data_IF_704534812905
#
_entry.id   IF_704534812905
#
_cell.length_a   1.000
_cell.length_b   1.000
_cell.length_c   1.000
_cell.angle_alpha   90.00
_cell.angle_beta   90.00
_cell.angle_gamma   90.00
#
_symmetry.space_group_name_H-M   'P 1'
#
loop_
_entity.id
_entity.type
_entity.pdbx_description
1 polymer ?
#
# COMPACT_ATOMS: atom_id res chain seq x y z
N UNK A 1 60.40 -12.92 93.07
CA UNK A 1 58.60 -13.14 93.00
C UNK A 1 58.28 -11.47 93.72
N UNK A 2 57.18 -11.03 92.88
CA UNK A 2 56.40 -11.40 92.33
C UNK A 2 56.96 -11.08 90.72
N UNK A 3 55.82 -10.48 89.64
CA UNK A 3 54.79 -10.30 89.16
C UNK A 3 54.07 -11.02 87.95
N UNK A 4 53.10 -11.73 88.29
CA UNK A 4 51.95 -12.56 87.33
C UNK A 4 50.55 -11.51 87.50
N UNK A 5 50.64 -11.27 88.55
CA UNK A 5 49.08 -10.08 88.46
C UNK A 5 48.45 -9.49 87.75
N UNK A 6 50.31 -8.61 87.22
CA UNK A 6 49.43 -7.40 85.90
C UNK A 6 49.22 -7.23 84.63
N UNK A 7 49.60 -8.22 84.20
CA UNK A 7 49.04 -8.90 83.22
C UNK A 7 47.34 -9.52 82.69
N UNK A 8 47.20 -10.04 83.98
CA UNK A 8 45.75 -10.73 84.16
C UNK A 8 44.55 -9.40 84.88
N UNK A 9 45.23 -8.80 85.41
CA UNK A 9 44.75 -7.47 85.96
C UNK A 9 44.47 -6.51 84.47
N UNK A 10 45.42 -6.05 83.83
CA UNK A 10 45.21 -5.17 82.79
C UNK A 10 44.06 -6.23 81.14
N UNK A 11 44.59 -7.17 81.55
CA UNK A 11 43.00 -7.94 80.59
C UNK A 11 41.89 -7.71 80.75
N UNK A 12 41.35 -8.03 82.49
CA UNK A 12 40.04 -8.14 82.66
C UNK A 12 39.65 -6.37 82.90
N UNK A 13 40.78 -5.53 82.83
CA UNK A 13 40.32 -4.13 82.84
C UNK A 13 40.40 -3.40 81.36
N UNK A 14 40.80 -4.49 80.06
CA UNK A 14 40.38 -4.15 79.07
C UNK A 14 39.06 -4.56 78.56
N UNK A 15 38.90 -5.92 78.93
CA UNK A 15 37.49 -6.47 78.32
C UNK A 15 36.30 -5.93 79.34
N UNK A 16 36.42 -5.23 80.57
CA UNK A 16 35.65 -4.33 81.17
C UNK A 16 35.19 -3.34 80.27
N UNK A 17 36.29 -2.29 79.97
CA UNK A 17 36.52 -1.12 79.23
C UNK A 17 34.90 -1.40 77.65
N UNK A 18 35.72 -2.35 77.36
CA UNK A 18 34.60 -3.12 76.42
C UNK A 18 33.30 -3.34 76.34
N UNK A 19 32.53 -3.35 77.54
CA UNK A 19 31.41 -4.27 78.08
C UNK A 19 31.35 -5.74 77.59
N UNK A 20 32.33 -6.33 77.57
CA UNK A 20 32.26 -8.18 77.37
C UNK A 20 32.59 -8.52 78.96
N UNK A 21 31.39 -9.12 79.14
CA UNK A 21 31.47 -9.74 80.33
C UNK A 21 31.59 -11.42 80.46
N UNK A 22 33.04 -11.57 81.05
CA UNK A 22 33.70 -12.55 81.38
C UNK A 22 33.13 -13.19 81.96
N UNK A 23 32.96 -14.77 82.41
CA UNK A 23 32.64 -15.34 82.85
C UNK A 23 34.06 -16.34 84.48
N UNK A 24 33.51 -16.30 85.35
CA UNK A 24 34.62 -16.62 86.54
C UNK A 24 34.99 -17.93 85.93
N UNK A 25 34.96 -18.40 85.46
CA UNK A 25 35.79 -19.85 85.25
C UNK A 25 36.63 -19.65 84.51
N UNK A 26 36.60 -18.47 83.25
CA UNK A 26 38.06 -18.09 82.31
C UNK A 26 38.56 -17.28 82.86
N UNK A 27 38.57 -16.48 84.57
CA UNK A 27 39.30 -16.15 85.49
C UNK A 27 40.08 -17.03 85.94
N UNK A 28 39.82 -18.28 86.26
CA UNK A 28 40.34 -18.99 86.95
C UNK A 28 41.36 -19.89 86.66
N UNK A 29 41.05 -19.83 84.88
CA UNK A 29 41.62 -20.82 83.90
C UNK A 29 42.73 -19.75 83.64
N UNK A 30 42.74 -18.48 83.24
CA UNK A 30 44.05 -17.71 83.31
C UNK A 30 44.36 -17.35 84.08
N UNK A 31 44.12 -17.31 85.39
CA UNK A 31 45.16 -17.33 86.38
C UNK A 31 46.11 -18.62 86.98
N UNK A 32 45.71 -19.41 86.22
CA UNK A 32 46.32 -20.96 86.36
C UNK A 32 47.48 -20.43 85.00
N UNK A 33 46.97 -20.22 84.34
CA UNK A 33 48.00 -20.23 82.77
C UNK A 33 49.00 -19.01 83.21
N UNK A 34 48.54 -17.75 83.76
CA UNK A 34 49.37 -17.24 84.44
C UNK A 34 50.41 -17.24 85.04
N UNK A 35 50.46 -18.87 85.49
CA UNK A 35 52.17 -19.64 85.86
C UNK A 35 53.05 -20.65 84.95
N UNK A 36 52.69 -20.20 83.49
CA UNK A 36 53.62 -21.15 83.03
C UNK A 36 53.86 -19.98 82.07
N UNK A 37 55.26 -19.81 82.22
CA UNK A 37 56.25 -19.07 81.11
C UNK A 37 55.99 -18.49 80.17
N UNK A 38 55.82 -20.03 79.68
CA UNK A 38 55.71 -20.21 77.76
C UNK A 38 54.52 -18.87 77.33
N UNK A 39 53.12 -19.61 78.29
CA UNK A 39 52.03 -18.74 77.84
C UNK A 39 52.02 -17.51 77.73
N UNK A 40 52.50 -16.87 78.98
CA UNK A 40 53.29 -15.46 79.06
C UNK A 40 53.84 -14.93 77.75
N UNK A 41 54.42 -15.50 77.31
CA UNK A 41 55.69 -14.96 76.12
C UNK A 41 55.02 -15.17 75.01
N UNK A 42 53.93 -16.02 74.93
CA UNK A 42 53.06 -15.91 73.88
C UNK A 42 52.09 -15.11 74.15
N UNK A 43 51.51 -14.47 75.31
CA UNK A 43 50.58 -13.70 74.66
C UNK A 43 51.29 -12.08 75.17
N UNK A 44 52.52 -12.06 75.21
CA UNK A 44 52.72 -11.18 75.51
C UNK A 44 53.22 -10.84 73.80
N UNK A 45 53.55 -11.35 72.98
CA UNK A 45 54.23 -11.48 71.74
C UNK A 45 52.98 -11.49 70.50
N UNK A 46 51.76 -12.24 71.19
CA UNK A 46 50.72 -11.91 69.97
C UNK A 46 49.45 -11.02 70.46
N UNK A 47 49.53 -10.57 71.53
CA UNK A 47 48.33 -9.66 71.98
C UNK A 47 49.01 -8.46 72.52
N UNK A 48 49.66 -7.59 71.64
CA UNK A 48 49.88 -6.20 72.00
C UNK A 48 48.50 -5.42 71.12
N UNK A 49 48.23 -4.47 71.77
CA UNK A 49 46.82 -3.10 71.35
C UNK A 49 47.21 -3.09 70.41
N UNK A 50 47.82 -3.56 69.43
CA UNK A 50 47.65 -3.78 67.44
C UNK A 50 46.93 -4.72 66.94
N UNK A 51 46.99 -6.23 67.35
CA UNK A 51 46.63 -6.99 66.99
C UNK A 51 45.08 -7.19 67.10
N UNK A 52 44.42 -6.84 68.10
CA UNK A 52 42.92 -7.08 68.38
C UNK A 52 42.08 -6.61 67.78
N UNK A 53 42.53 -5.42 67.10
CA UNK A 53 41.71 -4.72 65.83
C UNK A 53 41.72 -5.81 64.66
N UNK A 54 40.29 -5.73 64.25
CA UNK A 54 40.14 -6.47 62.85
C UNK A 54 40.56 -5.72 61.85
N UNK A 55 41.52 -6.43 60.74
CA UNK A 55 42.18 -5.52 59.40
C UNK A 55 41.29 -4.36 59.05
N UNK A 56 39.88 -4.43 59.03
CA UNK A 56 38.98 -3.70 58.59
C UNK A 56 38.59 -2.52 59.28
N UNK A 57 38.77 -2.71 61.14
CA UNK A 57 39.07 -1.57 62.43
C UNK A 57 39.86 -0.79 62.28
N UNK A 58 41.39 -1.46 61.49
CA UNK A 58 42.59 -1.26 61.52
C UNK A 58 42.63 0.29 60.44
N UNK A 59 41.96 -0.03 59.11
CA UNK A 59 41.83 0.63 57.95
C UNK A 59 40.84 1.59 58.06
N UNK A 60 39.89 1.49 58.81
CA UNK A 60 39.16 2.72 59.56
C UNK A 60 39.99 3.60 60.31
N UNK A 61 40.60 3.02 61.25
CA UNK A 61 41.39 4.33 62.30
C UNK A 61 42.01 4.87 61.13
N UNK A 62 42.78 3.98 60.22
CA UNK A 62 43.82 4.44 59.67
C UNK A 62 43.07 6.40 58.69
N UNK A 63 41.88 5.85 58.19
CA UNK A 63 41.13 6.75 57.70
C UNK A 63 40.24 7.51 58.64
N UNK A 64 40.42 7.14 59.54
CA UNK A 64 39.65 8.56 60.62
C UNK A 64 41.31 9.47 61.53
N UNK A 65 41.75 8.92 61.30
CA UNK A 65 43.48 9.41 61.50
C UNK A 65 43.96 10.35 60.80
N UNK A 66 44.09 9.79 59.67
CA UNK A 66 44.20 10.90 58.14
C UNK A 66 43.81 11.65 57.99
N UNK A 67 42.06 11.56 58.60
CA UNK A 67 41.08 12.33 57.81
C UNK A 67 41.12 14.13 58.49
N UNK A 68 41.93 13.66 59.64
CA UNK A 68 42.17 14.61 60.98
C UNK A 68 41.07 15.59 61.52
N UNK A 69 39.77 15.10 61.21
CA UNK A 69 38.58 15.81 62.00
C UNK A 69 38.90 15.22 63.09
N UNK A 70 38.96 15.93 64.40
CA UNK A 70 38.64 15.93 65.89
C UNK A 70 37.05 15.95 65.32
N UNK A 71 36.90 14.79 66.08
CA UNK A 71 35.10 14.18 66.26
C UNK A 71 34.76 15.83 67.54
N UNK A 72 34.51 16.40 66.73
CA UNK A 72 33.63 17.25 67.52
C UNK A 72 32.15 17.00 68.07
N UNK A 73 31.86 17.41 69.40
CA UNK A 73 31.01 16.29 70.10
C UNK A 73 29.68 17.31 69.90
N UNK A 74 29.46 17.24 68.74
CA UNK A 74 28.54 18.53 68.66
C UNK A 74 27.66 18.62 67.54
N UNK A 75 26.75 17.50 67.67
CA UNK A 75 25.36 17.14 66.90
C UNK A 75 24.60 16.53 67.12
N UNK A 76 24.47 16.33 68.90
CA UNK A 76 23.55 15.09 69.16
C UNK A 76 22.09 15.86 70.00
N UNK A 77 21.69 16.70 69.33
CA UNK A 77 20.66 17.71 70.04
C UNK A 77 20.24 18.20 68.73
N UNK A 78 19.78 17.75 67.61
CA UNK A 78 19.11 18.59 66.48
C UNK A 78 17.72 18.16 66.65
N UNK A 79 16.14 18.95 67.08
CA UNK A 79 15.39 18.45 67.74
C UNK A 79 14.82 18.56 66.66
N UNK A 80 13.95 17.11 66.84
CA UNK A 80 12.99 16.47 65.98
C UNK A 80 11.74 17.31 65.72
N UNK A 81 11.48 18.26 64.49
CA UNK A 81 9.99 18.42 64.63
C UNK A 81 9.62 17.39 64.24
N UNK A 82 7.74 17.47 64.91
CA UNK A 82 7.24 16.37 65.13
C UNK A 82 6.30 16.33 63.66
N UNK A 83 6.54 17.29 62.68
CA UNK A 83 5.72 16.77 61.23
C UNK A 83 7.00 16.31 60.25
N UNK A 84 8.34 16.42 60.72
CA UNK A 84 9.04 15.20 60.09
C UNK A 84 9.52 14.30 60.72
N UNK A 85 8.88 13.89 62.33
CA UNK A 85 8.72 12.31 62.38
C UNK A 85 8.01 11.44 61.56
N UNK A 86 6.55 12.43 61.67
CA UNK A 86 5.77 12.22 60.91
C UNK A 86 5.78 11.62 59.57
N UNK A 87 6.61 12.14 58.22
CA UNK A 87 6.65 12.15 57.26
C UNK A 87 7.68 11.03 56.95
N UNK A 88 9.03 11.29 58.10
CA UNK A 88 9.75 9.42 58.42
C UNK A 88 8.92 8.72 58.46
N UNK A 89 8.02 8.03 59.29
CA UNK A 89 7.21 6.97 59.63
C UNK A 89 6.46 6.89 58.44
N UNK A 90 5.63 7.79 57.68
CA UNK A 90 5.01 7.23 56.71
C UNK A 90 5.49 7.09 55.14
N UNK A 91 6.77 8.16 55.48
CA UNK A 91 8.10 7.55 53.71
C UNK A 91 8.13 5.87 54.34
N UNK A 92 8.87 5.55 55.94
CA UNK A 92 9.57 4.51 56.15
C UNK A 92 8.16 3.14 56.18
N UNK A 93 6.85 3.28 56.46
CA UNK A 93 5.93 2.43 56.14
C UNK A 93 5.20 2.72 54.44
N UNK A 94 5.09 3.45 54.11
CA UNK A 94 5.42 3.26 52.44
C UNK A 94 6.28 2.53 51.74
N UNK A 95 7.84 2.68 52.19
CA UNK A 95 8.72 1.74 51.90
C UNK A 95 8.54 0.23 52.38
N UNK A 96 8.19 0.14 53.28
CA UNK A 96 7.61 -1.06 54.27
C UNK A 96 6.70 -1.68 53.51
N UNK A 97 5.47 -1.06 52.70
CA UNK A 97 4.63 -1.57 52.07
C UNK A 97 5.29 -1.88 50.54
N UNK A 98 5.57 -1.29 49.99
CA UNK A 98 6.74 -1.55 48.60
C UNK A 98 7.77 -3.27 48.62
N UNK A 99 8.57 -2.83 49.74
CA UNK A 99 9.35 -4.18 50.29
C UNK A 99 8.59 -5.53 50.44
N UNK A 100 7.34 -5.40 51.02
CA UNK A 100 6.35 -6.62 50.57
C UNK A 100 5.71 -6.88 49.92
N UNK A 101 5.64 -5.83 48.75
CA UNK A 101 4.99 -6.29 47.56
C UNK A 101 5.79 -6.97 46.50
N UNK A 102 6.79 -6.95 46.94
CA UNK A 102 8.09 -6.69 46.17
C UNK A 102 8.82 -8.06 46.73
N UNK A 103 8.74 -8.71 47.58
CA UNK A 103 8.53 -10.07 48.08
C UNK A 103 7.29 -10.99 47.71
N UNK A 104 6.53 -10.44 47.90
CA UNK A 104 5.39 -11.35 47.65
C UNK A 104 4.89 -11.39 45.75
N UNK A 105 5.81 -10.66 44.97
CA UNK A 105 6.22 -10.94 43.33
C UNK A 105 7.50 -11.65 43.66
N UNK A 106 8.23 -11.99 44.11
CA UNK A 106 9.35 -12.60 44.08
C UNK A 106 9.02 -14.03 44.67
N UNK A 107 7.95 -13.88 45.52
CA UNK A 107 7.74 -15.61 46.37
C UNK A 107 6.88 -16.51 45.03
N UNK A 108 5.65 -15.53 44.52
CA UNK A 108 5.14 -15.57 43.44
C UNK A 108 5.67 -16.31 42.24
N UNK A 109 6.84 -15.50 41.78
CA UNK A 109 7.58 -16.02 40.89
C UNK A 109 8.28 -17.36 41.35
N UNK A 110 8.73 -17.18 42.60
CA UNK A 110 9.89 -18.48 42.56
C UNK A 110 8.93 -19.77 42.77
N UNK A 111 7.09 -19.38 43.10
CA UNK A 111 6.23 -20.93 43.13
C UNK A 111 5.98 -21.40 42.06
N UNK A 112 6.01 -20.26 40.61
CA UNK A 112 5.77 -20.80 39.38
C UNK A 112 6.85 -21.16 38.88
N UNK A 113 8.02 -20.52 39.36
CA UNK A 113 9.14 -21.51 38.76
C UNK A 113 9.47 -23.08 38.92
N UNK A 114 9.22 -23.00 40.32
CA UNK A 114 8.90 -24.46 41.36
C UNK A 114 7.85 -25.32 40.40
N UNK A 115 7.12 -24.82 39.92
CA UNK A 115 5.82 -26.45 39.26
C UNK A 115 6.41 -25.97 37.53
N UNK A 116 7.08 -24.59 37.22
CA UNK A 116 7.72 -25.39 35.46
C UNK A 116 8.27 -25.98 35.74
N UNK A 117 9.51 -26.12 36.54
CA UNK A 117 10.79 -27.51 37.18
C UNK A 117 9.96 -28.31 37.35
N UNK A 118 8.98 -28.50 38.02
CA UNK A 118 8.52 -30.05 38.32
C UNK A 118 7.85 -30.41 37.39
N UNK A 119 6.78 -29.97 36.29
CA UNK A 119 6.40 -30.12 34.78
C UNK A 119 7.39 -30.65 34.20
N UNK A 120 8.73 -30.09 33.79
CA UNK A 120 9.80 -30.22 33.30
C UNK A 120 10.38 -31.52 33.38
N UNK A 121 10.82 -31.50 35.04
CA UNK A 121 11.27 -33.07 35.40
C UNK A 121 10.70 -34.44 35.17
N UNK A 122 8.64 -34.01 35.27
CA UNK A 122 7.50 -34.79 34.47
C UNK A 122 8.24 -35.60 33.23
N UNK A 123 8.46 -34.28 32.34
CA UNK A 123 8.52 -34.46 30.59
C UNK A 123 10.85 -35.02 30.55
N UNK A 124 11.27 -34.97 31.11
CA UNK A 124 12.45 -35.60 31.10
C UNK A 124 12.74 -36.74 31.89
N UNK A 125 11.66 -37.82 32.10
CA UNK A 125 11.80 -38.94 32.28
C UNK A 125 11.84 -39.83 30.91
N UNK A 126 11.60 -39.03 29.91
CA UNK A 126 11.88 -39.76 28.40
C UNK A 126 13.14 -39.00 28.38
N UNK A 127 14.09 -39.81 27.94
CA UNK A 127 15.31 -40.03 27.77
C UNK A 127 15.69 -38.98 26.61
N UNK A 128 17.09 -38.32 26.23
CA UNK A 128 17.36 -37.85 25.19
C UNK A 128 17.15 -38.55 23.77
N UNK A 129 16.86 -39.98 24.02
CA UNK A 129 17.04 -40.23 22.56
C UNK A 129 15.05 -39.93 22.21
N UNK A 130 14.34 -39.69 23.00
CA UNK A 130 13.01 -39.54 22.57
C UNK A 130 12.84 -38.04 22.34
N UNK A 131 13.86 -37.26 22.70
CA UNK A 131 13.58 -35.44 22.21
C UNK A 131 14.19 -35.58 20.86
N UNK A 132 15.41 -36.61 20.46
CA UNK A 132 15.93 -37.00 19.12
C UNK A 132 14.96 -37.21 18.25
N UNK A 133 14.26 -38.25 18.44
CA UNK A 133 13.28 -38.66 17.98
C UNK A 133 11.98 -38.13 17.73
N UNK A 134 11.34 -36.75 18.65
CA UNK A 134 10.65 -36.47 18.94
C UNK A 134 10.69 -35.06 17.37
N UNK A 135 12.02 -34.66 17.64
CA UNK A 135 12.44 -33.59 17.07
C UNK A 135 12.53 -34.50 15.27
N UNK A 136 12.85 -34.93 15.03
CA UNK A 136 13.27 -35.99 13.61
C UNK A 136 12.03 -36.36 13.54
N UNK A 137 10.61 -36.79 14.07
CA UNK A 137 9.42 -36.78 13.39
C UNK A 137 8.83 -35.99 13.63
N UNK A 138 9.08 -34.19 14.12
CA UNK A 138 8.60 -33.11 13.76
C UNK A 138 9.34 -32.47 12.85
N UNK A 139 10.33 -32.70 11.92
CA UNK A 139 10.93 -32.38 10.85
C UNK A 139 10.81 -33.14 10.06
N UNK A 140 10.00 -34.31 10.09
CA UNK A 140 9.54 -35.32 9.31
C UNK A 140 8.41 -34.74 8.63
N UNK A 141 7.51 -34.91 9.69
CA UNK A 141 6.19 -33.96 9.48
C UNK A 141 6.27 -32.62 8.88
N UNK A 142 7.06 -31.77 8.96
CA UNK A 142 7.16 -30.85 8.83
C UNK A 142 7.72 -30.83 7.17
N UNK A 143 8.35 -31.61 6.33
CA UNK A 143 8.86 -31.80 5.36
C UNK A 143 7.82 -32.58 4.89
N UNK A 144 6.92 -33.41 5.34
CA UNK A 144 5.82 -34.08 4.60
C UNK A 144 4.66 -32.63 3.97
N UNK A 145 4.75 -31.56 4.84
CA UNK A 145 3.48 -31.04 4.94
C UNK A 145 4.12 -30.00 4.13
N UNK A 146 5.26 -29.74 3.80
CA UNK A 146 6.01 -28.81 3.05
C UNK A 146 5.93 -29.22 1.50
N UNK A 147 6.38 -30.58 1.53
CA UNK A 147 5.90 -31.38 0.21
C UNK A 147 4.75 -31.39 -0.71
N UNK A 148 3.69 -31.34 0.68
CA UNK A 148 2.62 -31.70 0.28
C UNK A 148 1.77 -30.14 -0.65
N UNK A 149 2.29 -29.16 0.21
CA UNK A 149 1.93 -27.53 -0.32
C UNK A 149 2.61 -27.20 -1.39
N UNK A 150 3.59 -27.57 -2.02
CA UNK A 150 4.72 -27.65 -3.10
C UNK A 150 4.06 -28.54 -3.81
N UNK A 151 3.77 -29.28 -4.10
CA UNK A 151 2.75 -30.02 -4.84
C UNK A 151 1.76 -29.45 -5.05
N UNK A 152 1.25 -29.18 -4.49
CA UNK A 152 -0.40 -28.21 -4.30
C UNK A 152 -0.24 -26.71 -5.36
N UNK A 153 0.72 -25.99 -4.46
CA UNK A 153 1.20 -25.23 -5.35
C UNK A 153 1.58 -24.77 -6.94
N UNK A 154 2.27 -26.54 -7.58
CA UNK A 154 2.58 -26.84 -8.86
C UNK A 154 1.48 -26.86 -9.36
N UNK A 155 0.58 -27.98 -8.39
CA UNK A 155 -1.12 -27.87 -9.40
C UNK A 155 -1.56 -26.84 -9.87
N UNK A 156 -1.58 -26.32 -8.68
CA UNK A 156 -2.32 -24.88 -8.76
C UNK A 156 -1.81 -24.09 -9.84
N UNK A 157 -0.53 -23.27 -9.90
CA UNK A 157 0.21 -23.03 -10.75
C UNK A 157 -0.13 -23.72 -12.69
N UNK A 158 0.03 -24.80 -12.61
CA UNK A 158 -0.35 -25.18 -13.56
C UNK A 158 -1.20 -25.62 -14.18
N UNK A 159 -2.79 -25.60 -13.20
CA UNK A 159 -4.36 -25.54 -14.16
C UNK A 159 -4.40 -24.13 -14.45
N UNK A 160 -3.42 -23.17 -13.23
CA UNK A 160 -3.56 -21.31 -13.87
C UNK A 160 -3.22 -21.07 -15.21
N UNK A 161 -1.82 -21.93 -15.61
CA UNK A 161 -1.01 -21.56 -16.80
C UNK A 161 -2.17 -22.26 -18.02
N UNK A 162 -2.90 -23.31 -17.92
CA UNK A 162 -3.21 -24.12 -18.81
C UNK A 162 -4.86 -23.32 -19.00
N UNK A 163 -5.49 -22.76 -17.79
CA UNK A 163 -6.41 -21.84 -18.06
C UNK A 163 -5.80 -20.25 -19.18
N UNK A 164 -4.72 -20.19 -18.68
CA UNK A 164 -4.44 -18.75 -19.88
C UNK A 164 -4.11 -18.92 -21.06
N UNK A 165 -3.70 -20.52 -21.06
CA UNK A 165 -3.36 -20.99 -22.63
C UNK A 165 -4.43 -21.17 -23.62
N UNK A 166 -5.54 -21.93 -22.48
CA UNK A 166 -6.97 -21.49 -23.51
C UNK A 166 -7.49 -20.06 -23.66
N UNK A 167 -7.26 -19.26 -22.87
CA UNK A 167 -7.82 -17.76 -22.71
C UNK A 167 -6.67 -17.29 -23.89
N UNK A 168 -5.59 -17.50 -24.26
CA UNK A 168 -4.76 -17.15 -25.07
C UNK A 168 -5.33 -17.47 -26.42
N UNK A 169 -5.57 -18.76 -26.52
CA UNK A 169 -6.47 -19.59 -27.84
C UNK A 169 -7.84 -18.83 -27.92
N UNK A 170 -8.25 -18.34 -27.42
CA UNK A 170 -9.65 -17.72 -27.49
C UNK A 170 -9.92 -16.33 -27.80
N UNK A 171 -9.08 -15.49 -27.28
CA UNK A 171 -8.87 -13.95 -27.31
C UNK A 171 -8.66 -13.86 -28.77
N UNK A 172 -7.93 -14.42 -29.70
CA UNK A 172 -7.24 -14.02 -31.14
C UNK A 172 -8.80 -14.28 -32.09
N UNK A 173 -9.41 -15.30 -31.46
CA UNK A 173 -11.14 -15.90 -32.15
C UNK A 173 -11.80 -14.72 -31.66
N UNK A 174 -12.00 -14.25 -30.69
CA UNK A 174 -12.98 -13.33 -30.07
C UNK A 174 -12.91 -11.71 -31.15
N UNK A 175 -11.22 -11.24 -31.06
CA UNK A 175 -10.63 -10.37 -31.77
C UNK A 175 -11.09 -10.06 -33.07
N UNK A 176 -10.84 -11.19 -33.74
CA UNK A 176 -10.85 -10.93 -35.18
C UNK A 176 -13.16 -11.27 -35.62
N UNK A 177 -13.53 -11.80 -34.45
CA UNK A 177 -15.36 -11.62 -34.87
C UNK A 177 -15.49 -10.04 -34.39
N UNK A 178 -14.83 -9.77 -33.28
CA UNK A 178 -15.31 -8.44 -33.09
C UNK A 178 -14.70 -7.59 -34.15
N UNK A 179 -13.35 -7.14 -34.96
CA UNK A 179 -12.93 -6.80 -36.04
C UNK A 179 -13.96 -7.06 -36.83
N UNK A 180 -14.58 -8.30 -37.43
CA UNK A 180 -15.67 -8.25 -38.57
C UNK A 180 -17.11 -7.95 -37.99
N UNK A 181 -17.46 -7.21 -37.39
CA UNK A 181 -18.43 -7.11 -36.50
C UNK A 181 -18.28 -5.51 -36.80
N UNK A 182 -17.56 -4.98 -36.63
CA UNK A 182 -16.72 -3.51 -36.79
C UNK A 182 -16.74 -2.88 -38.71
N UNK A 183 -15.88 -4.48 -39.05
CA UNK A 183 -15.82 -4.35 -40.54
C UNK A 183 -17.73 -4.17 -41.46
N UNK A 184 -18.32 -4.78 -40.61
CA UNK A 184 -19.62 -5.05 -41.26
C UNK A 184 -20.70 -3.56 -40.68
N UNK A 185 -20.11 -3.19 -39.36
CA UNK A 185 -20.96 -2.09 -39.21
C UNK A 185 -20.36 -0.64 -40.40
N UNK A 186 -18.59 -0.69 -40.48
CA UNK A 186 -18.45 0.34 -41.43
C UNK A 186 -19.15 0.03 -42.90
N UNK A 187 -19.15 -1.40 -43.05
CA UNK A 187 -19.58 -1.22 -44.01
C UNK A 187 -21.54 -1.06 -44.90
N UNK A 188 -22.37 -0.81 -42.80
CA UNK A 188 -23.91 -0.66 -43.16
C UNK A 188 -23.45 0.89 -42.93
N UNK A 189 -22.46 1.61 -42.34
CA UNK A 189 -22.22 3.49 -42.46
C UNK A 189 -21.77 3.66 -44.40
N UNK A 190 -21.03 3.05 -44.65
CA UNK A 190 -21.12 3.60 -45.91
C UNK A 190 -21.68 3.30 -46.91
N UNK A 191 -22.39 2.29 -46.61
CA UNK A 191 -24.03 2.20 -47.87
C UNK A 191 -24.97 3.00 -47.18
N UNK A 192 -24.91 3.37 -45.84
CA UNK A 192 -26.40 4.60 -45.34
C UNK A 192 -25.36 5.74 -45.76
N UNK A 193 -24.46 5.75 -45.78
CA UNK A 193 -23.60 7.27 -45.85
C UNK A 193 -24.04 7.55 -48.26
N UNK A 194 -23.44 6.35 -48.75
CA UNK A 194 -23.60 6.04 -50.31
C UNK A 194 -25.11 6.25 -50.91
N UNK A 195 -26.12 5.60 -49.56
CA UNK A 195 -27.48 5.99 -50.15
C UNK A 195 -27.79 7.48 -50.60
N UNK A 196 -28.12 7.69 -51.79
CA UNK A 196 -28.66 9.22 -51.67
C UNK A 196 -29.68 9.43 -51.32
N UNK A 197 -29.33 10.11 -50.02
CA UNK A 197 -30.29 11.32 -49.72
C UNK A 197 -30.10 12.10 -50.95
N UNK A 198 -31.45 12.03 -51.66
CA UNK A 198 -31.65 12.63 -52.63
C UNK A 198 -31.27 14.02 -52.84
N UNK A 199 -30.25 15.01 -52.69
CA UNK A 199 -29.70 16.26 -52.72
C UNK A 199 -30.44 16.90 -53.67
N UNK A 200 -31.56 17.55 -53.12
CA UNK A 200 -32.43 18.35 -53.50
C UNK A 200 -31.58 19.39 -54.11
N UNK A 201 -31.40 19.67 -55.23
CA UNK A 201 -30.44 21.00 -55.50
C UNK A 201 -30.86 22.38 -55.31
N UNK A 202 -31.06 22.44 -53.74
CA UNK A 202 -31.60 23.65 -53.44
C UNK A 202 -31.46 24.93 -54.36
N UNK A 203 -30.28 24.92 -54.96
CA UNK A 203 -29.93 26.15 -55.71
C UNK A 203 -30.55 25.90 -57.57
N UNK A 204 -30.39 24.77 -58.01
CA UNK A 204 -31.30 24.39 -58.81
C UNK A 204 -32.79 24.87 -58.67
N UNK A 205 -33.52 25.02 -57.95
CA UNK A 205 -34.86 24.85 -57.35
C UNK A 205 -34.69 26.29 -57.01
N UNK A 206 -34.02 26.89 -56.28
CA UNK A 206 -33.86 28.61 -56.47
C UNK A 206 -34.09 29.13 -57.51
N UNK A 207 -33.36 29.13 -58.58
CA UNK A 207 -33.13 29.89 -59.81
C UNK A 207 -34.13 29.25 -60.81
N UNK A 208 -35.16 28.02 -60.73
CA UNK A 208 -36.45 27.76 -61.25
C UNK A 208 -37.63 28.15 -60.96
N UNK A 209 -37.54 28.72 -59.40
CA UNK A 209 -38.39 29.35 -58.87
C UNK A 209 -38.37 30.76 -58.95
N UNK A 210 -37.23 31.17 -59.43
CA UNK A 210 -36.98 33.02 -59.82
C UNK A 210 -37.43 33.17 -61.30
N UNK A 211 -36.95 31.87 -62.44
CA UNK A 211 -37.16 32.21 -63.51
C UNK A 211 -39.30 32.03 -63.66
N UNK A 212 -39.73 30.85 -63.07
CA UNK A 212 -41.33 31.07 -62.88
C UNK A 212 -41.85 32.25 -62.50
N UNK A 213 -41.59 33.01 -61.32
CA UNK A 213 -41.93 34.26 -61.01
C UNK A 213 -42.06 34.99 -61.95
N UNK A 214 -40.93 35.24 -62.47
CA UNK A 214 -40.53 36.18 -63.68
C UNK A 214 -41.57 35.89 -64.82
N UNK A 215 -41.99 34.96 -65.31
CA UNK A 215 -42.90 34.32 -65.95
C UNK A 215 -43.91 35.26 -65.76
N UNK A 216 -44.52 34.42 -64.50
CA UNK A 216 -45.38 34.83 -63.57
C UNK A 216 -46.22 36.58 -63.76
N UNK A 217 -44.96 37.27 -63.46
CA UNK A 217 -45.20 38.57 -63.60
C UNK A 217 -45.30 39.17 -64.81
N UNK A 218 -44.70 38.55 -65.99
CA UNK A 218 -45.02 39.33 -67.19
C UNK A 218 -46.29 39.00 -67.46
N UNK A 219 -46.88 37.51 -67.48
CA UNK A 219 -47.90 37.38 -68.16
C UNK A 219 -49.31 38.29 -66.91
N UNK A 220 -49.12 38.37 -65.73
CA UNK A 220 -50.14 39.16 -65.38
C UNK A 220 -50.18 40.69 -65.58
N UNK A 221 -48.44 41.36 -65.48
CA UNK A 221 -48.87 42.81 -66.32
C UNK A 221 -49.07 42.77 -67.63
N UNK A 222 -49.30 41.40 -68.44
CA UNK A 222 -49.44 41.52 -70.07
C UNK A 222 -51.36 41.49 -69.88
N UNK A 223 -51.95 40.78 -69.13
CA UNK A 223 -53.10 41.08 -68.62
C UNK A 223 -53.82 41.77 -67.89
N UNK A 224 -53.43 42.75 -67.34
CA UNK A 224 -53.58 43.95 -66.57
C UNK A 224 -53.61 45.02 -67.46
N UNK A 225 -52.28 45.33 -68.23
CA UNK A 225 -52.06 46.76 -69.45
C UNK A 225 -53.42 46.03 -70.63
N UNK A 226 -53.18 44.92 -70.71
CA UNK A 226 -54.81 44.49 -71.72
C UNK A 226 -56.00 44.76 -71.26
N UNK A 227 -56.71 44.65 -69.79
CA UNK A 227 -57.46 44.85 -69.26
C UNK A 227 -58.04 46.41 -69.06
N UNK A 228 -56.66 47.12 -68.64
CA UNK A 228 -56.94 48.82 -69.07
C UNK A 228 -57.29 48.98 -70.19
N UNK A 229 -56.54 48.91 -71.06
CA UNK A 229 -56.35 49.15 -72.91
C UNK A 229 -57.87 49.05 -72.90
N UNK A 230 -58.39 47.56 -72.77
CA UNK A 230 -59.74 47.04 -73.39
C UNK A 230 -60.80 48.10 -71.98
N UNK A 231 -60.46 48.49 -71.19
CA UNK A 231 -61.18 49.51 -70.32
C UNK A 231 -61.33 51.02 -70.81
N UNK A 232 -60.19 51.42 -71.02
CA UNK A 232 -59.97 52.53 -71.91
C UNK A 232 -60.72 53.17 -73.60
N UNK A 233 -60.67 52.00 -74.16
CA UNK A 233 -61.09 51.37 -75.17
C UNK A 233 -62.69 51.41 -74.93
N UNK A 234 -63.43 50.65 -74.55
CA UNK A 234 -64.44 50.86 -74.35
C UNK A 234 -65.21 52.05 -73.64
N UNK A 235 -64.40 52.86 -72.45
CA UNK A 235 -65.16 54.28 -72.29
C UNK A 235 -64.81 54.89 -73.39
N UNK A 236 -64.04 55.39 -73.77
CA UNK A 236 -63.73 56.21 -75.78
C UNK A 236 -64.87 56.20 -76.32
N UNK A 237 -65.53 54.80 -76.38
CA UNK A 237 -66.43 54.11 -77.47
C UNK A 237 -68.21 54.80 -76.64
N UNK A 238 -67.79 54.61 -75.84
CA UNK A 238 -69.01 55.18 -74.61
C UNK A 238 -69.43 56.05 -74.83
N UNK A 239 -68.12 57.37 -74.42
CA UNK A 239 -67.98 58.71 -74.20
C UNK A 239 -68.55 59.47 -76.23
N UNK A 240 -68.08 58.77 -76.92
CA UNK A 240 -68.36 59.08 -78.88
C UNK A 240 -69.83 58.73 -79.00
N UNK A 241 -70.23 57.90 -78.51
CA UNK A 241 -71.87 57.40 -78.93
C UNK A 241 -72.98 58.46 -78.23
N UNK A 242 -72.16 59.42 -77.27
CA UNK A 242 -73.38 60.77 -76.85
C UNK A 242 -73.33 61.70 -77.68
N UNK A 243 -74.06 62.49 -78.17
CA UNK A 243 -74.32 63.44 -78.87
C UNK A 243 -73.85 64.66 -78.69
N UNK A 244 -72.17 64.91 -79.22
CA UNK A 244 -71.33 66.23 -79.15
C UNK A 244 -70.87 66.41 -80.04
N UNK A 245 -71.14 67.91 -81.00
CA UNK A 245 -70.47 67.89 -82.36
C UNK A 245 -68.82 68.73 -82.03
N UNK A 246 -68.52 68.81 -80.98
CA UNK A 246 -67.16 69.20 -81.20
C UNK A 246 -65.54 68.03 -80.96
N UNK A 247 -64.65 68.22 -81.79
CA UNK A 247 -63.69 67.32 -82.28
C UNK A 247 -62.33 67.85 -81.64
N UNK A 248 -62.48 68.37 -80.53
CA UNK A 248 -61.05 68.76 -79.73
C UNK A 248 -61.18 68.02 -78.37
N UNK A 249 -59.72 67.05 -78.20
CA UNK A 249 -59.63 66.27 -77.14
C UNK A 249 -60.05 66.97 -75.93
N UNK A 250 -61.21 67.32 -75.17
CA UNK A 250 -60.50 68.37 -74.00
C UNK A 250 -59.63 68.06 -72.58
N UNK A 251 -59.50 69.18 -72.02
CA UNK A 251 -58.16 68.69 -70.50
C UNK A 251 -58.40 67.33 -70.09
N UNK A 252 -59.51 67.21 -69.77
CA UNK A 252 -59.99 65.95 -69.37
C UNK A 252 -59.82 64.21 -70.22
N UNK A 253 -58.87 64.51 -71.04
CA UNK A 253 -58.68 63.32 -72.30
C UNK A 253 -57.07 62.93 -72.01
N UNK A 254 -56.43 64.44 -71.97
CA UNK A 254 -55.06 64.50 -71.60
C UNK A 254 -54.57 63.95 -69.83
N UNK A 255 -55.21 64.85 -69.25
CA UNK A 255 -55.13 64.39 -67.98
C UNK A 255 -55.40 62.90 -68.05
N UNK A 256 -56.41 61.82 -68.38
CA UNK A 256 -56.61 60.57 -68.37
C UNK A 256 -55.66 60.10 -68.80
N UNK A 257 -55.20 60.47 -69.92
CA UNK A 257 -54.12 59.92 -70.89
C UNK A 257 -52.57 60.05 -70.12
N UNK A 258 -52.42 61.04 -69.08
CA UNK A 258 -51.27 61.04 -68.39
C UNK A 258 -51.42 59.99 -66.96
N UNK A 259 -52.52 59.77 -66.40
CA UNK A 259 -53.03 59.08 -65.57
C UNK A 259 -52.56 57.41 -66.17
N UNK A 260 -53.40 57.30 -67.02
CA UNK A 260 -52.97 56.03 -67.88
C UNK A 260 -51.52 55.93 -67.95
N UNK A 261 -50.48 56.41 -68.92
CA UNK A 261 -48.92 56.34 -68.71
C UNK A 261 -48.54 55.91 -67.29
N UNK A 262 -48.67 56.93 -66.10
CA UNK A 262 -48.35 56.57 -64.83
C UNK A 262 -49.10 55.58 -64.25
N UNK A 263 -50.01 54.64 -64.48
CA UNK A 263 -50.89 53.45 -64.36
C UNK A 263 -49.70 52.36 -64.86
N UNK A 264 -49.50 52.57 -65.83
CA UNK A 264 -48.58 51.38 -66.86
C UNK A 264 -47.62 51.45 -66.03
N UNK A 265 -47.22 52.47 -65.73
CA UNK A 265 -45.28 52.15 -64.93
C UNK A 265 -45.71 51.52 -63.63
N UNK A 266 -46.33 51.57 -62.76
CA UNK A 266 -46.96 51.36 -61.31
C UNK A 266 -47.41 49.78 -61.16
N UNK A 267 -48.48 49.24 -62.99
CA UNK A 267 -48.96 48.31 -62.77
C UNK A 267 -47.22 46.91 -62.69
N UNK A 268 -46.20 47.23 -63.26
CA UNK A 268 -45.12 47.00 -63.07
C UNK A 268 -44.90 46.21 -61.89
N UNK A 269 -44.59 47.57 -61.17
CA UNK A 269 -44.18 47.30 -59.73
C UNK A 269 -45.03 46.59 -58.71
N UNK A 270 -46.12 46.83 -58.72
CA UNK A 270 -47.43 46.07 -58.33
C UNK A 270 -47.30 44.78 -58.18
N UNK A 271 -47.43 44.28 -59.81
CA UNK A 271 -47.32 43.26 -59.89
C UNK A 271 -45.86 42.32 -59.41
N UNK A 272 -45.00 42.80 -59.74
CA UNK A 272 -43.85 42.30 -58.89
C UNK A 272 -43.74 42.35 -57.40
N UNK A 273 -44.33 43.33 -56.43
CA UNK A 273 -44.57 43.33 -55.47
C UNK A 273 -45.60 42.30 -54.81
N UNK A 274 -46.48 41.81 -55.65
CA UNK A 274 -47.81 40.93 -55.12
C UNK A 274 -47.36 39.73 -55.47
N UNK A 275 -46.51 39.16 -56.36
CA UNK A 275 -45.81 38.03 -56.64
C UNK A 275 -44.55 38.01 -55.64
N UNK A 276 -43.35 38.66 -55.35
CA UNK A 276 -43.11 38.71 -54.08
C UNK A 276 -43.22 37.89 -53.26
N UNK A 277 -44.71 39.22 -52.49
CA UNK A 277 -45.23 38.87 -50.85
C UNK A 277 -45.72 37.40 -51.24
N UNK A 278 -46.98 37.07 -52.05
CA UNK A 278 -47.41 35.84 -52.04
C UNK A 278 -46.99 34.41 -52.43
N UNK A 279 -45.74 34.53 -53.38
CA UNK A 279 -45.39 33.68 -54.12
C UNK A 279 -43.49 33.02 -53.38
N UNK A 280 -42.89 33.95 -53.91
CA UNK A 280 -42.10 34.21 -53.79
C UNK A 280 -41.22 34.17 -51.97
N UNK A 281 -41.76 34.71 -51.35
CA UNK A 281 -41.69 34.41 -49.71
C UNK A 281 -41.56 33.08 -49.18
N UNK A 282 -43.27 32.80 -49.87
CA UNK A 282 -43.61 31.32 -49.17
C UNK A 282 -42.28 30.34 -49.97
N UNK A 283 -42.15 30.21 -51.04
CA UNK A 283 -41.27 29.35 -51.52
C UNK A 283 -39.61 29.61 -51.12
N UNK A 284 -39.15 30.91 -50.57
CA UNK A 284 -37.65 30.56 -50.25
C UNK A 284 -37.76 30.46 -48.76
N UNK A 285 -38.87 30.63 -48.09
CA UNK A 285 -39.35 29.93 -46.24
C UNK A 285 -38.91 28.40 -46.45
N UNK A 286 -39.76 28.07 -47.48
CA UNK A 286 -40.32 26.69 -48.10
C UNK A 286 -38.62 25.53 -48.29
N UNK A 287 -37.54 26.70 -48.84
CA UNK A 287 -36.34 26.07 -49.46
C UNK A 287 -35.17 26.46 -48.47
N UNK A 288 -35.47 27.56 -47.25
CA UNK A 288 -34.74 27.79 -46.83
C UNK A 288 -34.84 26.49 -45.35
N UNK A 289 -35.69 25.93 -45.34
CA UNK A 289 -36.54 24.72 -43.95
C UNK A 289 -35.94 23.48 -44.77
N UNK A 290 -36.31 23.47 -45.66
CA UNK A 290 -35.63 22.03 -46.67
C UNK A 290 -33.94 22.10 -46.69
N UNK A 291 -33.22 22.80 -46.83
CA UNK A 291 -31.88 23.24 -46.87
C UNK A 291 -31.71 23.33 -45.18
N UNK A 292 -32.12 23.99 -44.30
CA UNK A 292 -31.40 23.68 -42.96
C UNK A 292 -31.85 21.88 -42.62
N UNK A 293 -33.09 21.52 -42.88
CA UNK A 293 -33.09 20.18 -42.46
C UNK A 293 -32.18 19.29 -43.27
N UNK A 294 -31.65 19.59 -44.44
CA UNK A 294 -30.85 18.67 -44.97
C UNK A 294 -29.35 19.01 -44.43
N UNK A 295 -29.34 19.98 -43.55
CA UNK A 295 -28.04 20.10 -43.25
C UNK A 295 -28.03 19.85 -41.82
N UNK A 296 -28.76 19.78 -40.91
CA UNK A 296 -29.10 19.19 -40.37
C UNK A 296 -29.23 17.21 -40.09
N UNK A 297 -30.00 16.83 -40.60
CA UNK A 297 -29.91 15.47 -41.46
C UNK A 297 -28.25 15.07 -41.45
N UNK A 298 -27.60 15.93 -42.14
CA UNK A 298 -25.97 15.80 -42.41
C UNK A 298 -25.25 15.75 -41.27
N UNK A 299 -25.20 16.34 -40.69
CA UNK A 299 -24.96 16.82 -39.11
C UNK A 299 -25.41 15.71 -38.17
N UNK A 300 -26.57 14.65 -38.51
CA UNK A 300 -27.17 14.13 -37.61
C UNK A 300 -26.08 12.61 -38.18
N UNK A 301 -26.05 12.27 -39.17
CA UNK A 301 -25.09 11.06 -39.75
C UNK A 301 -23.72 11.42 -39.73
N UNK A 302 -22.65 12.13 -39.79
CA UNK A 302 -21.95 12.67 -38.80
C UNK A 302 -21.48 12.13 -37.71
N UNK A 303 -22.57 12.67 -36.96
CA UNK A 303 -22.69 12.98 -35.28
C UNK A 303 -22.80 11.11 -34.97
N UNK A 304 -23.24 10.61 -35.51
CA UNK A 304 -23.57 9.32 -35.76
C UNK A 304 -22.74 8.49 -35.95
N UNK A 305 -21.57 8.60 -37.39
CA UNK A 305 -20.78 7.88 -37.53
C UNK A 305 -19.30 8.42 -36.79
N UNK A 306 -19.16 9.57 -36.43
CA UNK A 306 -17.96 9.54 -35.34
C UNK A 306 -18.15 8.51 -33.69
N UNK A 307 -19.46 8.90 -33.43
CA UNK A 307 -20.38 8.12 -32.43
C UNK A 307 -19.59 6.28 -32.40
N UNK A 308 -20.23 5.81 -33.38
CA UNK A 308 -19.47 4.62 -33.80
C UNK A 308 -17.99 4.39 -33.99
N UNK A 309 -17.41 5.22 -34.46
CA UNK A 309 -16.06 5.72 -34.61
C UNK A 309 -15.32 5.09 -33.24
N UNK A 310 -15.88 5.73 -32.30
CA UNK A 310 -15.36 6.27 -31.30
C UNK A 310 -15.82 4.96 -30.23
N UNK A 311 -16.93 4.41 -30.22
CA UNK A 311 -17.07 2.94 -29.85
C UNK A 311 -16.17 2.13 -30.36
N UNK A 312 -16.02 1.84 -31.53
CA UNK A 312 -15.32 0.66 -31.75
C UNK A 312 -13.80 0.96 -31.10
N UNK A 313 -13.31 2.21 -31.33
CA UNK A 313 -11.84 2.65 -30.87
C UNK A 313 -11.44 2.06 -29.37
N UNK A 314 -13.10 2.74 -28.81
CA UNK A 314 -12.86 2.17 -27.20
C UNK A 314 -12.65 1.00 -26.98
N UNK A 315 -13.74 -0.28 -27.79
CA UNK A 315 -13.52 -1.35 -27.79
C UNK A 315 -11.89 -1.94 -28.49
N UNK A 316 -11.31 -1.50 -29.45
CA UNK A 316 -10.02 -2.15 -29.38
C UNK A 316 -9.21 -1.95 -28.52
N UNK A 317 -9.30 -0.73 -27.65
CA UNK A 317 -7.92 0.12 -26.56
C UNK A 317 -9.01 -1.29 -25.15
N UNK A 318 -10.02 -1.37 -24.80
CA UNK A 318 -10.27 -2.40 -24.15
C UNK A 318 -9.90 -3.47 -24.60
N UNK A 319 -9.61 -3.94 -25.55
CA UNK A 319 -9.19 -5.42 -25.53
C UNK A 319 -8.05 -5.82 -26.09
N UNK A 320 -7.21 -4.43 -26.06
CA UNK A 320 -5.49 -4.37 -26.37
C UNK A 320 -5.08 -4.05 -24.38
N UNK A 321 -5.68 -3.60 -23.32
CA UNK A 321 -5.73 -3.65 -22.12
C UNK A 321 -6.18 -4.98 -21.64
N UNK A 322 -7.13 -5.59 -22.30
CA UNK A 322 -7.32 -7.13 -21.79
C UNK A 322 -6.28 -8.30 -22.09
N UNK A 323 -5.67 -7.95 -23.27
CA UNK A 323 -4.51 -8.96 -23.63
C UNK A 323 -3.37 -8.32 -22.93
N UNK A 324 -2.66 -6.87 -22.66
CA UNK A 324 -1.73 -6.64 -22.00
C UNK A 324 -1.94 -7.25 -20.29
N UNK A 325 -2.55 -7.53 -19.59
CA UNK A 325 -3.43 -7.95 -18.25
C UNK A 325 -2.93 -9.62 -18.47
N UNK A 326 -3.62 -10.24 -19.48
CA UNK A 326 -3.16 -11.57 -19.57
C UNK A 326 -1.74 -11.80 -19.62
N UNK A 327 -1.19 -11.23 -20.56
CA UNK A 327 0.30 -11.33 -20.76
C UNK A 327 1.07 -11.02 -19.79
N UNK A 328 0.92 -10.16 -18.84
CA UNK A 328 1.53 -9.83 -17.27
C UNK A 328 1.37 -10.97 -16.39
N UNK A 329 -0.13 -11.38 -16.44
CA UNK A 329 -0.97 -12.74 -15.35
C UNK A 329 0.48 -13.69 -16.01
N UNK A 330 0.49 -14.20 -17.19
CA UNK A 330 1.23 -15.62 -17.78
C UNK A 330 2.65 -14.98 -17.41
N UNK A 331 3.04 -14.19 -17.66
CA UNK A 331 5.07 -13.81 -17.25
C UNK A 331 4.67 -13.89 -16.07
N UNK A 332 3.79 -13.64 -14.87
CA UNK A 332 4.36 -13.18 -13.60
C UNK A 332 3.77 -14.74 -12.99
N UNK A 333 3.00 -15.91 -13.96
CA UNK A 333 2.97 -17.23 -13.64
C UNK A 333 4.46 -18.00 -13.93
N UNK A 334 4.96 -17.55 -15.35
CA UNK A 334 6.19 -18.03 -15.43
C UNK A 334 7.59 -17.92 -14.59
N UNK A 335 7.16 -17.11 -13.74
CA UNK A 335 8.43 -16.42 -13.14
C UNK A 335 8.43 -17.31 -11.62
N UNK A 336 6.69 -17.46 -10.86
CA UNK A 336 6.30 -18.21 -10.34
C UNK A 336 6.37 -19.57 -10.25
N UNK A 337 6.46 -20.14 -11.32
CA UNK A 337 6.83 -21.52 -11.78
C UNK A 337 8.29 -22.13 -11.50
N UNK A 338 9.53 -21.02 -11.80
CA UNK A 338 10.59 -20.99 -12.33
C UNK A 338 10.76 -20.84 -10.34
N UNK A 339 10.06 -20.79 -10.06
CA UNK A 339 11.26 -20.60 -8.26
C UNK A 339 10.67 -21.27 -7.42
N UNK A 340 9.45 -22.15 -7.83
CA UNK A 340 8.63 -23.53 -7.59
C UNK A 340 10.12 -24.34 -7.66
N UNK A 341 10.03 -24.47 -9.07
CA UNK A 341 11.20 -24.99 -9.75
C UNK A 341 12.48 -25.27 -9.46
N UNK A 342 12.96 -24.15 -8.87
CA UNK A 342 14.38 -23.48 -7.46
C UNK A 342 14.63 -24.11 -5.86
N UNK A 343 13.59 -23.57 -6.05
CA UNK A 343 12.89 -23.88 -4.50
C UNK A 343 13.08 -26.26 -4.35
N UNK A 344 12.40 -26.64 -5.27
CA UNK A 344 12.35 -28.13 -5.74
C UNK A 344 13.77 -28.29 -5.54
N UNK A 345 13.99 -28.31 -6.43
CA UNK A 345 15.99 -28.60 -6.66
C UNK A 345 16.83 -28.18 -5.30
N UNK A 346 16.51 -27.07 -4.84
CA UNK A 346 17.54 -26.61 -3.47
C UNK A 346 17.10 -27.60 -2.47
N UNK A 347 15.89 -28.31 -2.14
CA UNK A 347 15.68 -29.64 -0.94
C UNK A 347 16.16 -30.77 -1.71
N UNK A 348 16.27 -30.94 -2.93
CA UNK A 348 17.59 -32.93 -3.39
C UNK A 348 18.77 -32.33 -3.09
N UNK A 349 19.52 -31.06 -3.17
CA UNK A 349 20.57 -31.27 -3.03
C UNK A 349 21.19 -31.17 -1.17
N UNK A 350 20.51 -31.16 -0.42
CA UNK A 350 21.32 -31.81 0.83
C UNK A 350 21.39 -33.39 0.91
N UNK A 351 22.95 -32.95 1.09
CA UNK A 351 23.43 -34.43 0.74
C UNK A 351 22.70 -34.91 1.92
N UNK A 352 22.67 -36.78 1.80
CA UNK A 352 22.67 -37.79 3.15
C UNK A 352 23.66 -37.63 3.41
N UNK A 353 24.27 -37.12 4.46
CA UNK A 353 25.37 -36.96 5.51
C UNK A 353 25.54 -38.52 5.93
N UNK A 354 25.87 -39.44 4.78
CA UNK A 354 26.99 -40.24 5.49
C UNK A 354 28.63 -40.17 5.53
N UNK A 355 28.89 -40.47 7.00
CA UNK A 355 30.29 -40.35 7.24
C UNK A 355 31.15 -39.55 7.42
N UNK A 356 31.58 -38.70 8.23
CA UNK A 356 32.62 -37.67 8.65
C UNK A 356 33.89 -37.70 7.22
N UNK A 357 34.38 -36.94 6.88
CA UNK A 357 35.49 -36.79 6.94
C UNK A 357 36.26 -35.33 6.51
N UNK A 358 37.27 -34.86 7.35
CA UNK A 358 37.61 -33.63 7.72
C UNK A 358 38.26 -32.44 6.43
N UNK A 359 37.56 -31.23 6.37
CA UNK A 359 37.82 -30.45 5.12
C UNK A 359 39.43 -29.74 4.21
N UNK A 360 39.48 -29.24 3.66
CA UNK A 360 40.22 -28.33 3.49
C UNK A 360 39.21 -27.26 2.94
N UNK A 361 39.69 -25.68 3.34
CA UNK A 361 39.42 -24.77 3.39
C UNK A 361 38.99 -23.77 1.71
N UNK A 362 37.85 -22.76 1.88
CA UNK A 362 37.37 -22.35 0.70
C UNK A 362 37.83 -21.28 -0.19
N UNK A 363 37.77 -21.31 -1.67
CA UNK A 363 38.22 -20.18 -2.31
C UNK A 363 37.47 -19.90 -3.63
N UNK A 364 37.01 -19.20 -4.47
CA UNK A 364 36.24 -18.59 -5.63
C UNK A 364 34.96 -19.47 -5.99
N UNK A 365 33.74 -18.56 -5.16
CA UNK A 365 32.82 -18.77 -6.20
C UNK A 365 31.91 -17.03 -6.01
N UNK A 366 32.37 -15.78 -6.65
CA UNK A 366 31.90 -14.72 -6.50
C UNK A 366 31.78 -14.63 -8.25
N UNK A 367 32.16 -14.68 -9.13
CA UNK A 367 31.80 -14.21 -10.79
C UNK A 367 30.61 -15.18 -11.68
N UNK A 368 29.65 -14.71 -11.50
CA UNK A 368 28.37 -15.23 -12.05
C UNK A 368 27.13 -14.89 -12.20
N UNK A 369 27.21 -13.57 -11.80
CA UNK A 369 26.11 -12.76 -12.20
C UNK A 369 26.54 -11.25 -12.80
N UNK A 370 27.12 -11.22 -13.75
CA UNK A 370 26.78 -9.69 -14.90
C UNK A 370 27.04 -10.32 -15.90
N UNK A 371 25.70 -10.38 -16.75
CA UNK A 371 26.10 -10.21 -18.13
C UNK A 371 24.75 -10.69 -18.34
N UNK A 372 23.04 -10.04 -18.29
CA UNK A 372 22.21 -9.59 -19.53
C UNK A 372 21.46 -8.54 -19.37
N UNK A 373 22.38 -7.54 -19.67
CA UNK A 373 21.20 -5.91 -20.16
C UNK A 373 21.49 -5.44 -21.17
N UNK A 374 20.34 -5.97 -22.90
CA UNK A 374 20.61 -4.57 -23.78
C UNK A 374 19.09 -4.16 -23.58
N UNK A 375 19.19 -3.01 -24.02
CA UNK A 375 17.49 -2.51 -24.17
C UNK A 375 16.88 -1.95 -25.47
N UNK A 376 16.09 -1.85 -25.90
CA UNK A 376 15.07 -0.70 -26.27
C UNK A 376 13.56 -1.87 -26.92
N UNK A 377 12.68 -0.69 -27.37
CA UNK A 377 12.54 0.60 -27.08
C UNK A 377 11.17 1.38 -26.12
N UNK A 378 11.28 2.29 -25.78
CA UNK A 378 10.23 3.23 -25.48
C UNK A 378 8.46 2.79 -25.59
N UNK A 379 8.12 2.91 -24.57
CA UNK A 379 6.38 3.12 -24.18
C UNK A 379 6.05 3.29 -23.33
N UNK A 380 5.85 5.24 -23.12
CA UNK A 380 5.74 6.31 -22.16
C UNK A 380 4.34 6.02 -21.87
N UNK A 381 3.80 4.83 -21.45
CA UNK A 381 2.29 4.73 -20.72
C UNK A 381 2.80 4.31 -19.00
N UNK A 382 2.44 4.56 -18.07
CA UNK A 382 2.21 4.28 -16.89
C UNK A 382 2.66 3.92 -15.54
N UNK A 383 3.70 4.69 -15.21
CA UNK A 383 4.84 4.55 -13.93
C UNK A 383 3.90 4.65 -12.64
N UNK A 384 2.86 4.65 -12.65
CA UNK A 384 1.37 4.49 -11.39
C UNK A 384 1.40 2.62 -11.44
N UNK A 385 1.16 2.16 -12.76
CA UNK A 385 1.00 0.82 -12.54
C UNK A 385 2.11 -0.33 -12.67
N UNK A 386 2.91 0.00 -12.86
CA UNK A 386 4.79 -0.32 -12.66
C UNK A 386 4.67 -0.58 -11.05
N UNK A 387 4.47 0.34 -10.56
CA UNK A 387 4.43 0.50 -9.05
C UNK A 387 3.37 -0.32 -8.32
N UNK A 388 2.77 -0.58 -8.74
CA UNK A 388 2.02 -1.75 -7.88
C UNK A 388 1.79 -2.65 -8.61
N UNK A 389 2.09 -3.72 -9.52
CA UNK A 389 2.98 -4.24 -9.65
C UNK A 389 4.31 -4.83 -9.48
N UNK A 390 5.40 -4.00 -9.05
CA UNK A 390 6.26 -4.16 -8.32
C UNK A 390 6.10 -4.05 -6.82
N UNK A 391 5.14 -3.17 -6.37
CA UNK A 391 4.78 -3.83 -4.79
C UNK A 391 4.05 -5.19 -4.57
N UNK A 392 3.16 -5.57 -4.99
CA UNK A 392 3.16 -7.37 -4.76
C UNK A 392 4.34 -7.97 -5.08
N UNK A 393 5.06 -7.73 -6.49
CA UNK A 393 6.34 -8.71 -6.59
C UNK A 393 7.11 -8.48 -5.35
N UNK A 394 7.48 -7.02 -4.49
CA UNK A 394 8.16 -6.83 -3.67
C UNK A 394 7.43 -7.18 -2.27
N UNK A 395 6.43 -7.71 -1.85
CA UNK A 395 6.03 -8.04 -1.02
C UNK A 395 6.21 -9.62 -0.86
N UNK A 396 5.82 -10.41 -2.25
CA UNK A 396 5.83 -11.58 -2.59
C UNK A 396 7.73 -12.14 -2.23
N UNK A 397 8.62 -11.57 -2.95
CA UNK A 397 9.56 -11.48 -2.57
C UNK A 397 10.13 -11.66 -0.99
N UNK A 398 9.98 -10.18 -0.31
CA UNK A 398 9.73 -10.74 1.16
C UNK A 398 9.31 -11.70 2.01
N UNK A 399 8.54 -11.89 1.69
CA UNK A 399 7.52 -13.21 1.56
C UNK A 399 8.42 -14.54 1.86
N UNK A 400 8.60 -14.80 0.45
CA UNK A 400 9.41 -15.95 0.18
C UNK A 400 10.95 -15.73 0.63
N UNK A 401 12.30 -14.57 0.83
CA UNK A 401 13.09 -14.27 1.42
C UNK A 401 13.06 -14.79 2.33
N UNK A 402 11.94 -14.06 3.58
CA UNK A 402 11.60 -14.63 5.09
C UNK A 402 11.70 -15.87 5.36
N UNK A 403 10.43 -16.61 4.12
CA UNK A 403 10.58 -18.29 4.77
C UNK A 403 11.52 -18.66 4.30
N UNK A 404 12.47 -18.48 3.11
CA UNK A 404 13.70 -18.90 3.24
C UNK A 404 14.93 -18.94 4.45
N UNK A 405 14.82 -17.25 5.12
CA UNK A 405 15.78 -17.20 6.19
C UNK A 405 15.17 -18.08 7.54
N UNK A 406 13.55 -18.28 7.25
CA UNK A 406 13.37 -18.87 8.42
C UNK A 406 14.00 -20.61 8.23
N UNK A 407 13.78 -21.08 7.00
CA UNK A 407 13.82 -22.41 6.79
C UNK A 407 15.34 -22.47 6.88
N UNK A 408 16.59 -22.13 6.70
CA UNK A 408 17.90 -21.80 6.84
C UNK A 408 18.15 -21.96 8.16
N UNK A 409 17.11 -21.11 9.14
CA UNK A 409 17.26 -20.73 10.38
C UNK A 409 17.14 -22.25 11.18
N UNK A 410 16.10 -22.99 10.76
CA UNK A 410 15.62 -24.40 11.46
C UNK A 410 16.55 -25.14 10.77
N UNK A 411 17.09 -25.09 9.69
CA UNK A 411 18.09 -26.19 9.00
C UNK A 411 19.58 -26.25 10.13
N UNK A 412 20.22 -24.92 10.41
CA UNK A 412 21.13 -24.80 10.91
C UNK A 412 20.68 -25.38 12.54
N UNK A 413 19.35 -25.10 13.07
CA UNK A 413 19.30 -25.52 14.22
C UNK A 413 18.86 -27.20 14.11
N UNK A 414 18.58 -27.66 13.17
CA UNK A 414 19.18 -29.33 12.48
C UNK A 414 20.32 -29.89 13.07
N UNK A 415 21.32 -29.16 12.57
CA UNK A 415 22.67 -29.19 12.20
C UNK A 415 23.24 -29.09 13.28
N UNK A 416 22.91 -27.93 14.20
CA UNK A 416 23.31 -28.13 15.64
C UNK A 416 23.01 -29.01 16.38
N UNK A 417 22.02 -29.29 16.20
CA UNK A 417 21.20 -30.91 16.79
C UNK A 417 22.21 -32.19 16.16
N UNK A 418 22.38 -32.25 15.35
CA UNK A 418 23.34 -33.66 15.01
C UNK A 418 24.46 -33.48 15.35
N UNK A 419 24.92 -32.29 16.05
CA UNK A 419 26.48 -32.54 16.61
C UNK A 419 26.34 -32.45 18.17
N UNK A 420 25.64 -32.16 19.04
CA UNK A 420 25.55 -31.97 20.31
C UNK A 420 25.25 -33.38 21.13
N UNK A 421 26.54 -33.48 21.75
CA UNK A 421 26.45 -34.74 22.91
C UNK A 421 26.37 -34.40 24.37
N UNK A 422 26.36 -33.32 24.14
CA UNK A 422 26.12 -32.22 25.61
C UNK A 422 24.98 -31.64 25.99
N UNK A 423 24.57 -31.76 27.23
CA UNK A 423 22.89 -31.75 27.91
C UNK A 423 22.99 -29.77 27.88
N UNK A 424 23.73 -29.12 28.22
CA UNK A 424 24.05 -27.75 28.31
C UNK A 424 24.02 -26.91 26.81
N UNK A 425 24.26 -27.79 25.86
CA UNK A 425 24.33 -27.03 24.71
C UNK A 425 22.98 -27.14 23.88
N UNK A 426 21.88 -28.57 24.80
CA UNK A 426 20.50 -28.03 24.05
C UNK A 426 19.72 -26.96 25.57
N UNK A 427 20.39 -27.02 25.96
CA UNK A 427 19.24 -25.59 27.54
C UNK A 427 20.03 -24.66 26.49
N UNK A 428 21.07 -24.40 25.94
CA UNK A 428 21.48 -22.84 25.35
C UNK A 428 19.92 -22.76 23.60
N UNK A 429 20.30 -24.14 22.53
CA UNK A 429 19.10 -23.87 21.76
C UNK A 429 17.85 -23.77 22.35
N UNK A 430 17.26 -24.16 23.47
CA UNK A 430 15.81 -24.46 23.91
C UNK A 430 15.57 -22.41 24.13
N UNK A 431 16.67 -21.89 24.73
CA UNK A 431 16.80 -20.16 25.02
C UNK A 431 16.67 -19.67 23.68
N UNK A 432 17.33 -20.22 22.52
CA UNK A 432 17.27 -19.49 21.18
C UNK A 432 15.55 -19.70 20.45
N UNK A 433 15.24 -20.62 20.69
CA UNK A 433 14.14 -20.94 19.90
C UNK A 433 12.88 -20.18 20.95
N UNK A 434 12.88 -20.54 22.48
CA UNK A 434 12.08 -19.37 22.99
C UNK A 434 12.22 -17.70 22.60
N UNK A 435 13.24 -17.58 22.29
CA UNK A 435 13.56 -16.35 21.67
C UNK A 435 13.30 -15.74 20.47
N UNK A 436 12.99 -16.49 19.46
CA UNK A 436 12.67 -16.40 18.20
C UNK A 436 11.56 -16.63 17.69
N UNK A 437 10.48 -17.20 19.18
CA UNK A 437 9.27 -17.42 19.07
C UNK A 437 8.48 -16.27 19.54
N UNK A 438 9.71 -15.87 20.76
CA UNK A 438 8.65 -14.23 21.66
C UNK A 438 9.11 -13.18 20.73
N UNK A 439 9.89 -13.35 19.51
CA UNK A 439 9.78 -12.25 18.05
C UNK A 439 8.77 -12.71 17.22
N UNK A 440 8.52 -13.61 16.75
CA UNK A 440 7.82 -13.72 15.91
C UNK A 440 5.85 -13.46 16.78
N UNK A 441 5.65 -14.02 17.77
CA UNK A 441 4.65 -13.69 18.60
C UNK A 441 4.29 -12.08 18.67
N UNK A 442 5.64 -11.28 18.92
CA UNK A 442 5.35 -9.92 18.20
C UNK A 442 5.05 -9.30 17.29
N UNK A 443 5.07 -10.20 16.54
CA UNK A 443 5.18 -9.34 14.93
C UNK A 443 3.44 -9.92 14.20
N UNK A 444 3.39 -11.33 14.89
CA UNK A 444 2.15 -11.49 14.81
C UNK A 444 0.74 -10.35 15.47
N UNK A 445 1.12 -10.25 16.92
CA UNK A 445 0.11 -9.33 17.52
C UNK A 445 0.46 -7.73 17.04
N UNK A 446 1.10 -7.61 15.81
CA UNK A 446 0.62 -6.19 15.52
C UNK A 446 -0.03 -5.87 14.04
N UNK A 447 -0.53 -6.74 13.95
CA UNK A 447 -1.74 -6.77 12.35
C UNK A 447 -3.10 -5.81 13.02
#
# INVERSE_FOLDING_TARGET
MPPASKTTARLLSIAHHNGITIPKEVVNVLERAASDAEAIQWLNANVDSASLLSDEDLDLWKHVSQSGTKLAEADARQVLDEPGLERAIAGLEAATKQITAQTRALSTQRSLLGHRNQENHGQQRHGPAHRVQHVASEAQQARLINEAKTSDLNEEIRTKISALEKERQAKPTAAQERLKADDRTFEAQEQSALEPTSKIDVSALHERSHQLAQALQMKRVAALKYSLDRTYLSTLEGEQSGESLHPEPGPAILDLKQDIESLYAEIDDVVAMMIGSEHMNEIRSALGRVNTEQQQNAQKTLQTAKAKINQMANGLNNLASEIEIAQAQRSALLVMSDHVATLDASDHRLPASTAATPAPAPQAVVEMIEHVAEPAPDIQFSASRERSAALHLVNVKEVVEKAARHRFEALQLLKAVEGVTDTSQLDELDRRIARASKQLDRIVGKR
#
